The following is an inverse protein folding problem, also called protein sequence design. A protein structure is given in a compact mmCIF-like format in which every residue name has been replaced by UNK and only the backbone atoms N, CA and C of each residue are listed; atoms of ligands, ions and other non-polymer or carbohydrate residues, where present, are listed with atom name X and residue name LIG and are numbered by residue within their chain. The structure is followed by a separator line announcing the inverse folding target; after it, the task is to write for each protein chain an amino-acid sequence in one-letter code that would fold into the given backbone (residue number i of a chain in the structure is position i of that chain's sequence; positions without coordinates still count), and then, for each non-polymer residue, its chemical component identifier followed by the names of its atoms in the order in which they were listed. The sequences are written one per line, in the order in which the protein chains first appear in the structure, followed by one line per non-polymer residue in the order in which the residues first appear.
data_IF_897130733146
#
_entry.id   IF_897130733146
#
_cell.length_a   1.000
_cell.length_b   1.000
_cell.length_c   1.000
_cell.angle_alpha   90.00
_cell.angle_beta   90.00
_cell.angle_gamma   90.00
#
_symmetry.space_group_name_H-M   'P 1'
#
loop_
_entity.id
_entity.type
_entity.pdbx_description
1 polymer ?
#
# COMPACT_ATOMS: atom_id res chain seq x y z
N UNK A 1 -9.89 13.05 8.45
CA UNK A 1 -10.46 12.25 7.65
C UNK A 1 -10.15 11.12 6.32
N UNK A 2 -10.21 10.23 6.99
CA UNK A 2 -9.90 8.98 6.09
C UNK A 2 -11.16 8.63 4.90
N UNK A 3 -11.01 8.89 3.52
CA UNK A 3 -11.82 8.44 2.38
C UNK A 3 -10.99 8.00 1.57
N UNK A 4 -11.77 7.20 0.56
CA UNK A 4 -11.56 6.59 -0.42
C UNK A 4 -10.80 8.00 -1.72
N UNK A 5 -10.09 7.61 -2.62
CA UNK A 5 -9.49 8.02 -3.03
C UNK A 5 -10.62 8.33 -4.36
N UNK A 6 -10.17 9.65 -4.96
CA UNK A 6 -10.87 10.14 -6.30
C UNK A 6 -10.11 10.40 -7.59
N UNK A 7 -10.64 10.06 -8.60
CA UNK A 7 -9.43 10.66 -9.96
C UNK A 7 -8.45 12.43 -9.56
N UNK A 8 -9.58 13.25 -8.75
CA UNK A 8 -8.76 14.80 -8.23
C UNK A 8 -7.51 14.61 -7.53
N UNK A 9 -7.32 13.29 -6.83
CA UNK A 9 -6.71 13.11 -6.11
C UNK A 9 -5.09 12.45 -6.22
N UNK A 10 -5.14 12.15 -7.57
CA UNK A 10 -3.76 11.54 -8.13
C UNK A 10 -2.79 12.40 -8.50
N UNK A 11 -2.93 13.85 -8.81
CA UNK A 11 -1.51 14.99 -8.54
C UNK A 11 -1.04 14.65 -7.08
N UNK A 12 -1.95 14.70 -5.72
CA UNK A 12 -1.17 14.29 -4.38
C UNK A 12 -0.66 13.11 -4.11
N UNK A 13 -1.37 12.28 -5.06
CA UNK A 13 -0.52 10.94 -5.01
C UNK A 13 0.68 10.86 -5.54
N UNK A 14 0.97 11.23 -6.74
CA UNK A 14 1.92 10.97 -7.96
C UNK A 14 2.84 11.57 -7.08
N UNK A 15 3.24 13.22 -6.17
CA UNK A 15 3.44 13.83 -4.83
C UNK A 15 4.43 12.57 -4.10
N UNK A 16 3.55 12.17 -3.36
CA UNK A 16 3.63 11.40 -2.51
C UNK A 16 4.06 10.37 -2.63
N UNK A 17 3.72 9.45 -3.73
CA UNK A 17 4.05 8.05 -4.74
C UNK A 17 5.55 8.80 -4.83
N UNK A 18 6.70 9.83 -5.22
CA UNK A 18 7.98 9.94 -5.61
C UNK A 18 8.08 10.00 -3.93
N UNK A 19 8.00 10.56 -2.96
CA UNK A 19 8.56 10.68 -1.79
C UNK A 19 8.25 9.68 -1.15
N UNK A 20 7.71 8.34 -0.97
CA UNK A 20 7.28 7.37 -1.11
C UNK A 20 8.57 6.26 -1.63
N UNK A 21 8.33 6.19 -3.27
CA UNK A 21 9.61 5.85 -3.58
C UNK A 21 10.87 5.68 -3.65
N UNK A 22 11.38 7.02 -3.01
CA UNK A 22 12.49 7.22 -2.57
C UNK A 22 12.99 7.10 -1.40
N UNK A 23 11.87 6.92 -0.60
CA UNK A 23 12.25 6.50 0.87
C UNK A 23 12.39 5.01 1.15
N UNK A 24 11.62 4.56 0.11
CA UNK A 24 11.83 2.79 0.05
C UNK A 24 12.49 2.69 -0.87
N UNK A 25 13.68 3.11 -1.25
CA UNK A 25 14.84 2.57 -2.08
C UNK A 25 14.18 2.14 -3.76
N UNK A 26 13.07 2.67 -4.18
CA UNK A 26 13.08 1.75 -4.94
C UNK A 26 13.30 2.55 -6.30
N UNK A 27 13.08 3.95 -6.10
CA UNK A 27 13.69 4.92 -7.33
C UNK A 27 15.36 4.42 -8.03
N UNK A 28 16.23 4.18 -6.67
CA UNK A 28 17.36 3.16 -6.92
C UNK A 28 17.84 2.43 -7.86
N UNK A 29 16.57 1.88 -7.85
CA UNK A 29 15.99 -0.02 -8.30
C UNK A 29 15.17 0.30 -9.34
N UNK A 30 14.42 0.63 -9.54
CA UNK A 30 13.56 0.82 -10.96
C UNK A 30 12.92 2.03 -11.14
N UNK A 31 13.73 3.02 -10.33
CA UNK A 31 13.29 4.23 -10.98
C UNK A 31 11.80 4.84 -10.45
N UNK A 32 11.20 6.10 -11.15
CA UNK A 32 9.87 6.75 -10.80
C UNK A 32 9.28 7.40 -11.77
N UNK A 33 8.71 6.50 -12.88
CA UNK A 33 8.40 7.33 -13.64
C UNK A 33 6.54 7.82 -13.62
N UNK A 34 6.43 8.83 -13.09
CA UNK A 34 4.89 9.63 -12.64
C UNK A 34 4.03 9.59 -13.78
N UNK A 35 4.48 9.93 -15.11
CA UNK A 35 3.25 9.41 -16.69
C UNK A 35 2.51 8.15 -16.18
N UNK A 36 3.67 7.15 -15.75
CA UNK A 36 3.10 5.33 -15.49
C UNK A 36 2.14 5.57 -14.23
N UNK A 37 2.50 6.00 -12.99
CA UNK A 37 2.46 6.17 -12.23
C UNK A 37 0.80 6.67 -11.93
N UNK A 38 0.45 8.08 -12.50
CA UNK A 38 -0.49 8.43 -12.77
C UNK A 38 -1.75 7.32 -13.01
N UNK A 39 -1.78 6.65 -14.20
CA UNK A 39 -2.06 5.58 -14.86
C UNK A 39 -2.34 4.17 -13.77
N UNK A 40 -1.46 3.65 -13.28
CA UNK A 40 -1.00 2.90 -11.52
C UNK A 40 -2.08 3.61 -10.58
N UNK A 41 -2.57 5.07 -10.14
CA UNK A 41 -3.48 5.21 -9.08
C UNK A 41 -5.14 5.58 -9.92
N UNK A 42 -4.86 5.14 -11.18
CA UNK A 42 -6.59 5.46 -11.73
C UNK A 42 -6.15 3.70 -11.93
N UNK A 43 -6.08 2.95 -12.00
CA UNK A 43 -6.30 1.72 -12.46
C UNK A 43 -6.64 0.77 -10.53
N UNK A 44 -5.96 1.59 -9.59
CA UNK A 44 -6.09 1.19 -8.12
C UNK A 44 -7.40 1.99 -7.78
N UNK A 45 -7.30 3.48 -8.34
CA UNK A 45 -8.75 4.18 -7.57
C UNK A 45 -10.24 3.41 -8.13
N UNK A 46 -10.28 3.43 -9.42
CA UNK A 46 -11.17 2.56 -9.88
C UNK A 46 -11.68 0.92 -10.13
N UNK A 47 -10.26 0.40 -10.18
CA UNK A 47 -10.59 -1.43 -9.57
C UNK A 47 -10.15 -2.00 -8.42
N UNK A 48 -9.34 -1.47 -7.73
CA UNK A 48 -8.34 -1.81 -6.33
C UNK A 48 -9.15 -0.56 -5.00
N UNK A 49 -8.10 -0.62 -4.09
CA UNK A 49 -8.29 0.83 -2.79
C UNK A 49 -7.68 1.60 -2.78
N UNK A 50 -7.85 2.76 -2.84
CA UNK A 50 -6.58 4.10 -2.40
C UNK A 50 -8.10 4.71 -1.78
N UNK A 51 -6.93 4.74 -0.27
CA UNK A 51 -7.73 5.29 0.69
C UNK A 51 -6.65 6.75 1.28
N UNK A 52 -7.46 8.00 1.62
CA UNK A 52 -6.47 9.33 1.41
C UNK A 52 -6.75 9.51 2.58
N UNK A 53 -5.73 10.03 3.66
CA UNK A 53 -5.85 10.77 4.72
C UNK A 53 -5.56 12.34 4.55
N UNK A 54 -5.42 13.03 5.93
CA UNK A 54 -4.88 14.62 5.27
C UNK A 54 -3.53 14.68 4.63
N UNK A 55 -2.65 13.80 5.30
CA UNK A 55 -1.70 14.28 5.50
C UNK A 55 -0.54 12.50 4.78
N UNK A 56 -1.90 11.89 4.21
CA UNK A 56 -1.07 10.68 3.66
C UNK A 56 -2.01 9.52 2.73
N UNK A 57 -1.27 8.79 2.49
CA UNK A 57 -2.42 7.66 2.25
C UNK A 57 -2.00 6.29 1.81
N UNK A 58 -2.64 5.50 1.69
CA UNK A 58 -2.21 4.03 1.56
C UNK A 58 -2.81 2.99 0.44
N UNK A 59 -2.46 2.20 -0.27
CA UNK A 59 -3.34 1.34 -1.13
C UNK A 59 -2.79 -0.10 -1.63
N UNK A 60 -4.37 -0.67 -2.18
CA UNK A 60 -3.94 -1.96 -2.10
C UNK A 60 -4.41 -2.60 -3.47
N UNK A 61 -4.01 -3.55 -4.21
CA UNK A 61 -4.31 -4.39 -5.11
C UNK A 61 -5.36 -5.42 -4.88
N UNK A 62 -6.37 -6.22 -5.00
CA UNK A 62 -7.14 -7.03 -4.43
C UNK A 62 -7.24 -8.39 -6.03
N UNK A 63 -7.24 -9.14 -5.87
CA UNK A 63 -7.47 -10.16 -6.97
C UNK A 63 -7.45 -11.72 -6.80
N UNK A 64 -7.75 -12.77 -7.27
CA UNK A 64 -7.53 -14.24 -7.21
C UNK A 64 -6.11 -14.27 -6.43
N UNK A 65 -6.21 -15.51 -5.89
CA UNK A 65 -4.81 -15.73 -5.27
C UNK A 65 -4.15 -17.02 -6.51
N UNK A 66 -2.91 -16.86 -6.61
CA UNK A 66 -2.29 -17.63 -7.99
C UNK A 66 -2.53 -19.07 -7.70
N UNK A 67 -2.64 -19.47 -6.32
CA UNK A 67 -2.49 -21.25 -6.00
C UNK A 67 -4.01 -21.50 -5.75
N UNK A 68 -4.88 -20.52 -5.72
CA UNK A 68 -6.25 -20.79 -5.29
C UNK A 68 -6.98 -19.72 -5.80
N UNK A 69 -7.93 -19.58 -7.10
CA UNK A 69 -8.81 -18.67 -7.23
C UNK A 69 -10.14 -18.37 -6.52
N UNK A 70 -10.35 -19.49 -5.84
CA UNK A 70 -11.85 -19.43 -4.72
C UNK A 70 -11.40 -18.13 -3.74
N UNK A 71 -9.85 -18.04 -3.50
CA UNK A 71 -9.35 -17.06 -2.71
C UNK A 71 -9.16 -15.62 -3.37
N UNK A 72 -9.73 -14.72 -2.64
CA UNK A 72 -9.23 -13.27 -3.23
C UNK A 72 -8.54 -12.99 -2.17
N UNK A 73 -7.44 -12.36 -2.48
CA UNK A 73 -6.22 -11.42 -1.56
C UNK A 73 -6.63 -10.16 -1.74
N UNK A 74 -6.22 -9.51 -1.07
CA UNK A 74 -5.96 -7.97 -0.69
C UNK A 74 -3.73 -7.72 -0.64
N UNK A 75 -3.13 -6.96 -1.31
CA UNK A 75 -1.89 -7.11 -1.30
C UNK A 75 -1.63 -5.18 -0.87
N UNK A 76 -1.32 -5.08 -0.20
CA UNK A 76 -0.62 -3.44 0.03
C UNK A 76 0.46 -3.05 -0.92
N UNK A 77 0.08 -1.82 -1.66
CA UNK A 77 1.11 -1.29 -2.47
C UNK A 77 1.84 -0.34 -2.15
N UNK A 78 1.44 0.43 -0.93
CA UNK A 78 2.54 1.37 -0.65
C UNK A 78 1.18 1.93 0.55
N UNK A 79 1.79 2.37 1.80
CA UNK A 79 1.78 3.33 2.85
C UNK A 79 2.50 4.50 3.25
N UNK A 80 1.77 5.39 2.91
CA UNK A 80 2.47 6.63 3.34
C UNK A 80 1.60 7.36 4.78
N UNK A 81 2.21 8.29 5.11
CA UNK A 81 1.70 8.99 5.84
C UNK A 81 3.29 10.00 6.62
N UNK A 82 2.77 11.69 6.32
CA UNK A 82 3.38 12.69 6.87
C UNK A 82 3.20 13.29 8.08
N UNK A 83 1.96 12.71 8.73
CA UNK A 83 1.40 13.22 10.10
C UNK A 83 1.17 12.16 10.69
N UNK A 84 0.44 12.35 11.46
CA UNK A 84 -0.48 11.26 12.68
C UNK A 84 -0.98 9.59 12.59
N UNK A 85 -1.81 9.65 11.16
CA UNK A 85 -2.63 9.00 10.77
C UNK A 85 -2.44 7.74 9.87
N UNK A 86 -1.49 7.63 9.70
CA UNK A 86 -0.61 6.15 9.48
C UNK A 86 -1.41 5.13 9.85
N UNK A 87 -1.44 4.94 10.97
CA UNK A 87 -2.51 3.79 11.64
C UNK A 87 -3.91 3.70 11.23
N UNK A 88 -4.36 4.87 11.79
CA UNK A 88 -5.98 4.69 11.16
C UNK A 88 -6.08 4.78 9.42
N UNK A 89 -4.94 4.76 8.21
CA UNK A 89 -5.12 4.49 7.23
C UNK A 89 -5.09 2.88 7.34
N UNK A 90 -4.10 2.32 7.82
CA UNK A 90 -4.07 0.78 7.85
C UNK A 90 -5.23 0.36 8.70
N UNK A 91 -6.05 1.04 9.69
CA UNK A 91 -7.25 0.11 10.49
C UNK A 91 -8.38 0.26 9.29
N UNK A 92 -8.22 1.46 8.40
CA UNK A 92 -9.22 1.71 7.21
C UNK A 92 -9.31 0.27 6.50
N UNK A 93 -7.85 0.82 5.93
CA UNK A 93 -7.32 -0.96 4.65
C UNK A 93 -8.04 -2.15 5.67
N UNK A 94 -7.87 -2.19 6.77
CA UNK A 94 -8.00 -3.51 6.99
C UNK A 94 -9.54 -3.79 7.21
N UNK A 95 -10.24 -2.85 7.30
CA UNK A 95 -11.77 -2.89 7.47
C UNK A 95 -12.48 -2.95 6.03
N UNK A 96 -11.36 -2.47 5.05
CA UNK A 96 -11.82 -2.32 4.00
C UNK A 96 -11.76 -3.90 3.27
N UNK A 97 -10.48 -4.62 3.77
CA UNK A 97 -10.03 -6.13 3.22
C UNK A 97 -10.98 -6.98 3.80
N UNK A 98 -11.16 -7.10 5.78
CA UNK A 98 -12.56 -7.63 5.88
C UNK A 98 -13.67 -7.88 5.42
N UNK A 99 -14.31 -6.78 4.70
CA UNK A 99 -15.81 -6.80 4.00
C UNK A 99 -15.32 -7.48 2.13
N UNK A 100 -14.19 -7.34 1.55
CA UNK A 100 -13.81 -7.42 0.54
C UNK A 100 -13.47 -8.37 -0.17
N UNK A 101 -12.41 -9.15 0.93
CA UNK A 101 -11.33 -10.28 0.99
C UNK A 101 -11.18 -11.27 1.85
N UNK A 102 -10.26 -12.25 1.74
CA UNK A 102 -10.17 -13.38 2.39
C UNK A 102 -9.08 -13.42 2.72
N UNK A 103 -7.77 -12.24 2.67
CA UNK A 103 -6.62 -12.24 3.42
C UNK A 103 -6.04 -10.96 2.91
N UNK A 104 -5.58 -9.95 3.84
CA UNK A 104 -5.00 -9.16 3.74
C UNK A 104 -3.46 -9.16 4.11
N UNK A 105 -2.08 -8.93 2.75
CA UNK A 105 -0.87 -9.31 2.76
C UNK A 105 -0.57 -7.63 3.16
N UNK A 106 0.30 -7.31 3.92
CA UNK A 106 1.53 -6.15 4.41
C UNK A 106 2.74 -6.56 4.01
N UNK A 107 3.25 -5.61 3.66
CA UNK A 107 4.85 -5.70 3.86
C UNK A 107 5.55 -4.77 4.32
N UNK A 108 6.92 -5.02 4.81
CA UNK A 108 7.64 -4.39 5.43
C UNK A 108 8.52 -4.04 4.32
N UNK A 109 9.55 -2.86 4.59
CA UNK A 109 10.29 -1.98 3.74
C UNK A 109 12.03 -2.49 3.78
N UNK A 110 13.15 -2.65 3.56
CA UNK A 110 13.97 -2.85 4.32
C UNK A 110 14.42 -1.38 4.86
N UNK A 111 14.55 -0.42 3.81
CA UNK A 111 14.79 0.66 4.18
C UNK A 111 14.02 1.60 5.06
N UNK A 112 12.99 1.19 5.67
CA UNK A 112 12.28 1.66 6.28
C UNK A 112 11.66 1.34 7.77
N UNK A 113 12.71 1.01 8.82
CA UNK A 113 12.39 0.21 9.75
C UNK A 113 11.79 -0.61 10.13
N UNK A 114 12.23 -2.02 9.22
CA UNK A 114 11.35 -3.01 8.64
C UNK A 114 11.02 -3.72 10.37
N UNK A 115 12.02 -3.49 11.25
CA UNK A 115 11.84 -4.69 12.84
C UNK A 115 10.23 -3.65 12.99
N UNK A 116 10.48 -2.21 13.04
CA UNK A 116 9.05 -1.75 13.92
C UNK A 116 7.90 -1.82 12.83
N UNK A 117 7.78 -1.83 11.91
CA UNK A 117 6.48 -2.03 11.30
C UNK A 117 6.27 -3.56 11.22
N UNK A 118 6.88 -4.50 11.61
CA UNK A 118 6.77 -6.48 11.49
C UNK A 118 6.35 -6.24 13.22
N UNK A 119 6.44 -5.58 14.33
CA UNK A 119 6.40 -5.46 15.43
C UNK A 119 4.41 -4.83 15.28
N UNK A 120 4.14 -3.84 14.45
CA UNK A 120 2.90 -3.51 14.31
C UNK A 120 1.91 -4.67 13.85
N UNK A 121 2.93 -5.41 12.96
CA UNK A 121 1.77 -6.42 12.19
C UNK A 121 1.47 -7.63 13.16
N UNK A 122 2.58 -8.00 13.84
CA UNK A 122 2.71 -8.55 14.73
C UNK A 122 1.70 -8.63 16.04
N UNK A 123 0.76 -7.23 16.62
CA UNK A 123 0.83 -7.32 17.30
C UNK A 123 -0.73 -6.76 16.60
N UNK A 124 -0.95 -6.83 15.86
CA UNK A 124 -2.66 -6.93 15.01
C UNK A 124 -2.70 -8.48 14.35
N UNK A 125 -2.08 -9.26 14.89
CA UNK A 125 -1.98 -10.67 14.21
C UNK A 125 -1.92 -11.25 13.06
N UNK A 126 -1.25 -10.37 12.45
CA UNK A 126 -0.30 -10.88 11.27
C UNK A 126 1.01 -11.67 11.52
N UNK A 127 1.00 -13.05 10.60
CA UNK A 127 2.38 -13.77 10.40
C UNK A 127 3.26 -13.63 9.66
N UNK A 128 4.51 -13.90 9.89
CA UNK A 128 5.11 -13.79 8.61
C UNK A 128 5.43 -14.85 7.73
N UNK A 129 5.09 -14.33 6.30
CA UNK A 129 4.98 -14.82 5.08
C UNK A 129 5.89 -14.82 4.29
N UNK A 130 6.96 -14.50 3.56
CA UNK A 130 7.49 -14.05 2.96
C UNK A 130 8.99 -13.20 3.42
N UNK A 131 10.17 -13.48 2.03
CA UNK A 131 10.50 -12.22 1.81
C UNK A 131 11.33 -12.09 0.69
N UNK A 132 11.30 -10.54 0.07
CA UNK A 132 11.37 -10.52 -1.57
C UNK A 132 12.75 -10.20 -1.40
N UNK A 133 13.68 -9.59 -2.57
CA UNK A 133 15.14 -9.75 -2.75
C UNK A 133 15.07 -9.28 -4.81
N UNK A 134 15.72 -8.59 -4.44
CA UNK A 134 16.15 -7.56 -5.75
C UNK A 134 17.65 -7.62 -6.36
N UNK A 135 17.72 -8.02 -7.63
CA UNK A 135 19.01 -7.77 -8.21
C UNK A 135 18.47 -7.07 -9.45
N UNK A 136 19.55 -5.96 -9.62
CA UNK A 136 19.63 -4.72 -10.71
C UNK A 136 20.57 -5.63 -11.73
#
# INVERSE_FOLDING_TARGET
MIRPATLADIPQLKEWGQRFADRAGLTDHVGYNPEHMENTFRVMIEGHLVLMGDNGAIGAMQGPHPFNYAHICAQEVFWWSEGREGLRLFDALEAWARDHCHSLRMITLEAVEPDRTARIYERKGYAPLERGYIKV
#
